data_IF_525863339457
#
_entry.id   IF_525863339457
#
_cell.length_a   1.000
_cell.length_b   1.000
_cell.length_c   1.000
_cell.angle_alpha   90.00
_cell.angle_beta   90.00
_cell.angle_gamma   90.00
#
_symmetry.space_group_name_H-M   'P 1'
#
loop_
_entity.id
_entity.type
_entity.pdbx_description
1 polymer ?
#
# COMPACT_ATOMS: atom_id res chain seq x y z
N UNK A 1 9.66 -39.39 -52.32
CA UNK A 1 10.05 -40.64 -51.21
C UNK A 1 11.16 -40.19 -50.75
N UNK A 2 11.71 -38.76 -50.28
CA UNK A 2 12.79 -38.11 -49.57
C UNK A 2 12.14 -37.23 -48.59
N UNK A 3 11.21 -36.54 -48.65
CA UNK A 3 10.20 -35.26 -47.51
C UNK A 3 9.93 -36.25 -46.15
N UNK A 4 10.35 -37.66 -46.00
CA UNK A 4 8.99 -38.22 -45.08
C UNK A 4 10.24 -38.61 -43.87
N UNK A 5 11.79 -38.54 -44.13
CA UNK A 5 12.72 -39.15 -43.21
C UNK A 5 13.56 -38.05 -42.39
N UNK A 6 12.80 -36.73 -42.11
CA UNK A 6 13.50 -35.33 -42.00
C UNK A 6 12.59 -35.19 -40.49
N UNK A 7 11.27 -35.84 -40.71
CA UNK A 7 10.56 -35.34 -39.15
C UNK A 7 10.84 -35.82 -37.76
N UNK A 8 11.48 -36.94 -37.60
CA UNK A 8 11.36 -37.89 -36.89
C UNK A 8 13.05 -37.80 -35.77
N UNK A 9 13.73 -36.38 -36.07
CA UNK A 9 14.95 -36.16 -34.96
C UNK A 9 14.45 -34.84 -34.06
N UNK A 10 13.15 -34.43 -34.22
CA UNK A 10 12.89 -33.34 -33.56
C UNK A 10 12.57 -33.88 -31.59
N UNK A 11 13.70 -33.71 -30.89
CA UNK A 11 13.71 -32.86 -29.37
C UNK A 11 13.19 -33.83 -28.16
N UNK A 12 13.95 -35.24 -28.04
CA UNK A 12 14.00 -35.66 -26.71
C UNK A 12 15.19 -34.50 -26.00
N UNK A 13 14.68 -33.38 -25.57
CA UNK A 13 15.46 -32.32 -24.14
C UNK A 13 14.49 -33.08 -23.30
N UNK A 14 15.72 -34.18 -22.46
CA UNK A 14 15.55 -34.60 -21.26
C UNK A 14 14.66 -33.85 -19.97
N UNK A 15 13.33 -33.63 -19.97
CA UNK A 15 12.51 -33.28 -19.04
C UNK A 15 13.07 -32.72 -17.68
N UNK A 16 13.54 -31.33 -18.01
CA UNK A 16 14.19 -30.86 -16.61
C UNK A 16 12.98 -31.40 -15.56
N UNK A 17 13.55 -31.83 -14.56
CA UNK A 17 12.11 -32.14 -13.39
C UNK A 17 11.50 -30.70 -12.62
N UNK A 18 10.67 -30.81 -12.87
CA UNK A 18 9.47 -29.76 -12.23
C UNK A 18 10.43 -29.01 -11.38
N UNK A 19 10.66 -30.13 -9.94
CA UNK A 19 11.49 -30.18 -9.03
C UNK A 19 12.34 -28.88 -8.75
N UNK A 20 13.27 -29.55 -9.98
CA UNK A 20 14.86 -28.34 -9.99
C UNK A 20 14.25 -26.98 -10.84
N UNK A 21 13.53 -27.18 -11.64
CA UNK A 21 13.09 -25.29 -11.52
C UNK A 21 12.24 -24.42 -10.77
N UNK A 22 11.36 -25.11 -9.79
CA UNK A 22 10.77 -24.97 -8.28
C UNK A 22 12.01 -24.44 -7.34
N UNK A 23 13.39 -25.48 -7.23
CA UNK A 23 14.42 -25.01 -6.48
C UNK A 23 14.75 -23.99 -6.80
N UNK A 24 15.09 -23.81 -7.84
CA UNK A 24 15.92 -22.64 -8.76
C UNK A 24 14.65 -20.87 -8.45
N UNK A 25 14.16 -21.18 -8.92
CA UNK A 25 13.06 -20.34 -8.44
C UNK A 25 12.67 -19.87 -6.99
N UNK A 26 12.72 -20.72 -5.97
CA UNK A 26 13.06 -20.79 -4.31
C UNK A 26 14.06 -19.91 -4.32
N UNK A 27 15.48 -20.65 -4.90
CA UNK A 27 16.77 -20.10 -4.25
C UNK A 27 16.89 -18.94 -4.78
N UNK A 28 16.60 -18.62 -6.00
CA UNK A 28 16.91 -17.01 -6.90
C UNK A 28 16.25 -15.93 -5.97
N UNK A 29 14.82 -16.19 -5.63
CA UNK A 29 14.01 -15.38 -4.48
C UNK A 29 14.63 -15.29 -3.32
N UNK A 30 15.14 -16.26 -2.77
CA UNK A 30 15.74 -16.09 -1.09
C UNK A 30 17.11 -16.09 -0.95
N UNK A 31 18.15 -15.81 -2.34
CA UNK A 31 19.52 -16.00 -2.20
C UNK A 31 19.64 -14.24 -2.12
N UNK A 32 19.37 -13.40 -2.52
CA UNK A 32 19.38 -11.91 -1.89
C UNK A 32 19.60 -11.22 -0.39
N UNK A 33 18.44 -12.23 -0.35
CA UNK A 33 18.36 -11.88 1.23
C UNK A 33 19.38 -12.57 2.37
N UNK A 34 19.73 -13.97 1.83
CA UNK A 34 20.57 -15.18 2.91
C UNK A 34 21.82 -13.64 2.40
N UNK A 35 22.13 -13.43 1.20
CA UNK A 35 23.68 -12.79 1.14
C UNK A 35 22.95 -11.35 2.28
N UNK A 36 22.81 -10.76 1.88
CA UNK A 36 22.03 -9.65 2.94
C UNK A 36 22.43 -9.26 4.41
N UNK A 37 21.56 -10.64 4.70
CA UNK A 37 21.55 -11.18 6.01
C UNK A 37 23.48 -11.70 6.57
N UNK A 38 23.59 -12.62 5.46
CA UNK A 38 25.30 -13.19 5.93
C UNK A 38 25.94 -11.73 5.79
N UNK A 39 26.35 -10.59 5.32
CA UNK A 39 26.58 -9.45 5.52
C UNK A 39 26.43 -8.71 6.40
N UNK A 40 24.96 -8.72 6.84
CA UNK A 40 24.69 -8.10 8.19
C UNK A 40 25.37 -8.30 9.26
N UNK A 41 25.19 -9.89 9.31
CA UNK A 41 26.12 -10.98 10.42
C UNK A 41 27.10 -10.71 10.50
N UNK A 42 27.95 -10.70 9.46
CA UNK A 42 29.35 -10.80 9.16
C UNK A 42 30.09 -9.21 10.17
N UNK A 43 29.48 -8.32 9.28
CA UNK A 43 29.35 -6.52 10.18
C UNK A 43 29.10 -6.82 11.88
N UNK A 44 27.96 -7.49 12.04
CA UNK A 44 27.55 -7.18 13.44
C UNK A 44 28.74 -8.25 14.56
N UNK A 45 29.40 -9.02 14.21
CA UNK A 45 29.91 -9.96 14.76
C UNK A 45 31.88 -9.52 14.68
N UNK A 46 31.81 -8.32 13.45
CA UNK A 46 33.27 -7.33 13.29
C UNK A 46 33.67 -6.93 14.76
N UNK A 47 32.59 -6.12 15.37
CA UNK A 47 33.14 -6.12 16.67
C UNK A 47 33.41 -4.19 15.94
N UNK A 48 33.07 -3.56 14.81
CA UNK A 48 33.34 -2.18 14.14
C UNK A 48 32.35 -1.64 15.00
N UNK A 49 30.88 -2.07 15.07
CA UNK A 49 29.90 -1.43 15.94
C UNK A 49 29.64 -1.71 17.37
N UNK A 50 29.24 -1.22 18.09
CA UNK A 50 28.92 -1.32 19.61
C UNK A 50 27.36 -2.21 19.04
N UNK A 51 27.50 -3.56 19.96
CA UNK A 51 26.40 -4.62 19.80
C UNK A 51 24.86 -3.82 19.71
N UNK A 52 24.77 -2.80 20.76
CA UNK A 52 23.27 -1.63 21.14
C UNK A 52 23.13 -1.09 19.57
N UNK A 53 24.24 -0.96 19.02
CA UNK A 53 23.65 0.03 17.81
C UNK A 53 23.74 -0.79 16.52
N UNK A 54 24.12 -1.98 16.10
CA UNK A 54 24.21 -2.86 15.50
C UNK A 54 23.98 -4.24 16.05
N UNK A 55 22.96 -5.10 16.17
CA UNK A 55 22.62 -6.14 16.73
C UNK A 55 23.13 -6.99 15.80
N UNK A 56 23.10 -8.47 16.51
CA UNK A 56 23.01 -9.51 15.71
C UNK A 56 21.34 -10.14 15.10
N UNK A 57 21.55 -10.54 13.68
CA UNK A 57 19.86 -11.55 13.55
C UNK A 57 19.40 -12.04 15.15
N UNK A 58 20.29 -12.95 15.79
CA UNK A 58 19.60 -13.77 16.57
C UNK A 58 19.49 -12.72 18.14
N UNK A 59 19.57 -11.64 17.65
CA UNK A 59 19.43 -10.57 18.95
C UNK A 59 17.96 -10.18 18.72
N UNK A 60 17.84 -9.96 17.20
CA UNK A 60 17.09 -9.41 16.66
C UNK A 60 15.57 -10.63 16.71
N UNK A 61 15.62 -11.83 16.40
CA UNK A 61 15.16 -12.42 16.54
C UNK A 61 14.23 -12.50 18.17
N UNK A 62 15.24 -12.67 18.62
CA UNK A 62 14.98 -13.05 20.07
C UNK A 62 14.12 -11.73 20.74
N UNK A 63 14.33 -10.48 20.28
CA UNK A 63 13.67 -9.37 20.61
C UNK A 63 11.90 -9.72 20.10
N UNK A 64 12.50 -10.00 18.92
CA UNK A 64 10.90 -10.05 18.02
C UNK A 64 9.89 -10.94 18.46
N UNK A 65 10.68 -12.39 19.03
CA UNK A 65 9.50 -13.33 19.65
C UNK A 65 9.08 -12.55 21.29
N UNK A 66 9.62 -12.03 21.85
CA UNK A 66 10.05 -11.84 23.20
C UNK A 66 9.14 -10.40 22.78
N UNK A 67 8.96 -9.41 22.01
CA UNK A 67 7.69 -9.04 22.31
C UNK A 67 6.33 -9.32 21.70
N UNK A 68 6.44 -9.83 20.98
CA UNK A 68 5.29 -10.70 20.54
C UNK A 68 4.67 -11.69 21.61
N UNK A 69 5.68 -12.63 22.07
CA UNK A 69 5.31 -13.17 23.58
C UNK A 69 4.19 -12.45 24.23
N UNK A 70 5.05 -11.35 24.62
CA UNK A 70 4.51 -10.36 26.45
C UNK A 70 3.69 -9.27 25.41
N UNK A 71 3.37 -10.05 24.21
CA UNK A 71 1.81 -8.59 23.89
C UNK A 71 1.91 -7.81 23.16
N UNK A 72 3.35 -6.73 23.78
CA UNK A 72 3.85 -5.34 23.32
C UNK A 72 3.61 -5.18 22.18
N UNK A 73 4.06 -6.52 20.98
CA UNK A 73 4.44 -6.38 19.57
C UNK A 73 2.88 -5.89 19.05
N UNK A 74 1.76 -6.98 19.33
CA UNK A 74 0.82 -7.18 18.67
C UNK A 74 -0.05 -5.24 19.24
N UNK A 75 -0.05 -5.59 20.43
CA UNK A 75 -0.90 -3.97 21.27
C UNK A 75 -0.11 -3.38 19.86
N UNK A 76 0.67 -2.40 19.71
CA UNK A 76 1.52 -1.79 19.17
C UNK A 76 0.77 -1.82 17.38
N UNK A 77 0.93 -2.81 17.07
CA UNK A 77 0.24 -3.59 15.21
C UNK A 77 -1.10 -2.89 15.38
N UNK A 78 -1.70 -3.46 16.19
CA UNK A 78 -3.33 -3.35 16.22
C UNK A 78 -4.17 -2.04 16.50
N UNK A 79 -3.50 -1.35 17.07
CA UNK A 79 -2.99 0.46 17.19
C UNK A 79 -3.07 1.06 16.10
N UNK A 80 -2.03 0.70 15.35
CA UNK A 80 -1.61 1.15 13.97
C UNK A 80 -2.23 0.42 13.35
N UNK A 81 -3.04 -0.32 13.11
CA UNK A 81 -4.04 -0.69 12.27
C UNK A 81 -5.16 -0.10 12.28
N UNK A 82 -5.71 0.07 13.71
CA UNK A 82 -6.90 0.80 13.99
C UNK A 82 -6.62 2.07 13.30
N UNK A 83 -6.06 3.13 13.10
CA UNK A 83 -5.75 4.60 12.78
C UNK A 83 -5.73 4.19 11.65
N UNK A 84 -4.56 3.47 11.16
CA UNK A 84 -4.75 2.87 9.44
C UNK A 84 -6.02 2.97 9.01
N UNK A 85 -6.69 1.83 9.27
CA UNK A 85 -8.15 1.92 8.86
C UNK A 85 -9.31 3.34 8.91
N UNK A 86 -9.23 3.15 10.16
CA UNK A 86 -9.82 5.22 10.48
C UNK A 86 -9.26 6.07 9.74
N UNK A 87 -8.07 6.34 9.15
CA UNK A 87 -7.51 7.21 8.19
C UNK A 87 -7.92 7.10 6.74
N UNK A 88 -7.82 5.68 6.41
CA UNK A 88 -8.14 5.35 5.01
C UNK A 88 -9.14 5.31 4.51
N UNK A 89 -10.41 5.07 5.45
CA UNK A 89 -12.23 4.79 5.21
C UNK A 89 -12.25 6.81 5.12
N UNK A 90 -12.01 7.76 5.84
CA UNK A 90 -12.20 8.94 5.61
C UNK A 90 -11.64 9.38 4.27
N UNK A 91 -10.45 8.93 4.00
CA UNK A 91 -9.76 9.39 2.63
C UNK A 91 -10.72 8.49 1.58
N UNK A 92 -10.85 6.74 1.49
CA UNK A 92 -11.76 6.41 0.56
C UNK A 92 -13.20 7.13 0.53
N UNK A 93 -13.92 7.89 1.48
CA UNK A 93 -14.93 8.21 1.59
C UNK A 93 -15.04 9.91 0.37
N UNK A 94 -13.75 10.40 1.41
CA UNK A 94 -14.14 11.82 0.75
C UNK A 94 -13.37 12.02 -0.74
N UNK A 95 -12.30 11.33 -0.84
CA UNK A 95 -11.53 11.09 -2.12
C UNK A 95 -12.11 10.63 -3.38
N UNK A 96 -12.76 9.52 -3.23
CA UNK A 96 -14.07 9.07 -4.21
C UNK A 96 -15.18 10.42 -3.90
N UNK A 97 -15.89 10.73 -3.38
CA UNK A 97 -17.05 11.86 -3.39
C UNK A 97 -16.57 12.94 -4.21
N UNK A 98 -14.95 13.39 -3.40
CA UNK A 98 -14.91 14.39 -4.75
C UNK A 98 -14.12 14.08 -5.47
N UNK A 99 -13.51 13.51 -6.26
CA UNK A 99 -12.80 12.86 -7.32
C UNK A 99 -14.13 12.58 -8.21
N UNK A 100 -15.41 12.00 -7.92
CA UNK A 100 -16.54 11.47 -9.04
C UNK A 100 -17.18 13.15 -9.16
N UNK A 101 -17.13 13.97 -7.85
CA UNK A 101 -18.02 14.95 -7.80
C UNK A 101 -17.22 15.50 -9.09
N UNK A 102 -16.11 16.31 -9.09
CA UNK A 102 -14.95 16.45 -9.60
C UNK A 102 -15.13 16.21 -11.28
N UNK A 103 -14.95 14.72 -11.75
CA UNK A 103 -15.91 13.88 -13.20
C UNK A 103 -16.82 14.28 -13.63
N UNK A 104 -17.50 15.10 -12.40
CA UNK A 104 -18.84 15.19 -13.27
C UNK A 104 -19.61 16.14 -12.91
N UNK A 105 -18.74 17.62 -12.67
CA UNK A 105 -19.13 18.54 -12.66
C UNK A 105 -18.34 19.47 -12.97
N UNK A 106 -17.88 20.43 -14.42
CA UNK A 106 -16.93 21.41 -14.56
C UNK A 106 -16.47 22.17 -13.24
N UNK A 107 -17.85 22.93 -12.62
CA UNK A 107 -17.82 23.65 -11.74
C UNK A 107 -17.01 22.90 -10.40
N UNK A 108 -16.99 22.18 -9.97
CA UNK A 108 -16.41 21.53 -9.24
C UNK A 108 -15.26 21.45 -9.22
N UNK A 109 -15.08 20.98 -11.14
CA UNK A 109 -13.63 20.77 -11.07
C UNK A 109 -13.16 22.04 -11.40
N UNK A 110 -13.43 23.24 -12.03
CA UNK A 110 -12.71 24.49 -12.12
C UNK A 110 -12.37 25.15 -10.38
N UNK A 111 -13.28 24.34 -9.33
CA UNK A 111 -13.34 24.95 -8.13
C UNK A 111 -11.82 24.01 -7.55
N UNK A 112 -12.30 22.78 -7.50
CA UNK A 112 -11.26 22.19 -7.13
C UNK A 112 -9.99 21.59 -7.08
N UNK A 113 -10.13 20.79 -8.69
CA UNK A 113 -8.67 20.87 -9.19
C UNK A 113 -7.32 21.75 -8.96
N UNK A 114 -7.17 23.29 -8.72
CA UNK A 114 -6.63 23.84 -8.36
C UNK A 114 -5.94 23.47 -6.87
N UNK A 115 -7.02 23.39 -5.97
CA UNK A 115 -6.77 23.22 -4.56
C UNK A 115 -5.84 21.63 -4.50
N UNK A 116 -6.52 20.59 -4.94
CA UNK A 116 -6.11 19.37 -4.90
C UNK A 116 -4.70 19.84 -5.93
N UNK A 117 -4.57 20.14 -6.60
CA UNK A 117 -2.90 20.04 -7.51
C UNK A 117 -2.11 20.51 -6.73
N UNK A 118 -2.24 21.61 -5.97
CA UNK A 118 -1.59 22.43 -5.29
C UNK A 118 -1.22 21.44 -3.80
N UNK A 119 -1.94 20.94 -3.12
CA UNK A 119 -1.93 20.45 -1.75
C UNK A 119 -0.67 18.86 -2.22
N UNK A 120 -1.34 18.12 -3.72
CA UNK A 120 -0.84 16.81 -3.92
C UNK A 120 0.55 16.78 -3.64
N UNK A 121 1.47 17.46 -4.15
CA UNK A 121 2.90 17.60 -4.56
C UNK A 121 3.84 17.64 -3.05
N UNK A 122 2.65 18.31 -2.22
CA UNK A 122 3.50 18.60 -0.84
C UNK A 122 3.72 17.01 0.12
N UNK A 123 4.85 16.88 0.29
CA UNK A 123 5.22 15.78 1.11
C UNK A 123 4.05 15.26 2.38
N UNK A 124 3.78 14.56 2.91
CA UNK A 124 2.53 14.05 3.34
C UNK A 124 3.01 14.22 4.99
N UNK A 125 4.36 14.19 5.48
CA UNK A 125 4.55 14.38 6.76
C UNK A 125 5.04 16.33 6.82
N UNK A 126 4.83 16.94 5.95
CA UNK A 126 4.77 18.50 5.91
C UNK A 126 3.78 19.22 6.55
N UNK A 127 2.65 18.34 6.32
CA UNK A 127 1.04 18.80 7.17
C UNK A 127 1.49 18.08 9.06
N UNK A 128 2.23 17.13 9.25
CA UNK A 128 2.19 17.01 10.31
C UNK A 128 2.09 17.87 10.95
N UNK A 129 2.48 18.91 11.45
CA UNK A 129 2.92 20.18 12.33
C UNK A 129 1.53 21.00 12.62
N UNK A 130 0.89 21.19 11.26
CA UNK A 130 0.08 21.78 11.59
C UNK A 130 -1.72 21.23 12.02
N UNK A 131 -1.65 19.61 11.89
CA UNK A 131 -2.87 18.74 12.31
C UNK A 131 -2.41 18.70 13.85
N UNK A 132 -1.08 19.06 14.03
CA UNK A 132 -0.76 18.50 15.64
C UNK A 132 -0.71 19.99 16.27
N UNK A 133 -0.95 20.88 15.62
CA UNK A 133 -1.48 22.24 16.71
C UNK A 133 -2.88 22.20 16.44
N UNK A 134 -3.70 21.54 15.30
CA UNK A 134 -4.85 22.58 15.29
C UNK A 134 -5.95 21.38 16.34
N UNK A 135 -5.66 19.59 16.04
CA UNK A 135 -5.89 18.65 16.87
C UNK A 135 -5.33 18.12 18.24
N UNK A 136 -4.31 18.69 18.42
CA UNK A 136 -3.34 17.67 19.19
C UNK A 136 -2.94 16.73 19.02
N UNK A 137 -1.91 16.39 19.99
CA UNK A 137 -1.53 15.51 20.60
C UNK A 137 -2.07 14.04 20.37
N UNK A 138 -2.17 12.35 19.82
CA UNK A 138 -2.60 11.71 19.94
C UNK A 138 -3.43 11.59 18.48
N UNK A 139 -4.34 10.19 18.38
CA UNK A 139 -5.08 9.38 17.47
C UNK A 139 -5.54 10.21 16.84
N UNK A 140 -6.37 11.28 16.87
CA UNK A 140 -7.53 12.07 16.61
C UNK A 140 -6.80 13.07 14.81
N UNK A 141 -5.19 13.30 15.49
CA UNK A 141 -4.38 13.95 14.45
C UNK A 141 -4.09 13.25 13.61
N UNK A 142 -3.52 12.12 14.25
CA UNK A 142 -3.34 10.80 12.79
C UNK A 142 -3.97 10.68 11.89
N UNK A 143 -5.34 9.97 12.88
CA UNK A 143 -6.21 9.42 11.60
C UNK A 143 -6.50 10.78 10.80
N UNK A 144 -6.85 12.00 11.31
CA UNK A 144 -7.31 13.27 10.36
C UNK A 144 -5.82 13.67 9.15
N UNK A 145 -4.79 13.38 9.57
CA UNK A 145 -3.56 13.44 8.69
C UNK A 145 -3.57 13.02 7.39
N UNK A 146 -3.63 10.88 8.11
CA UNK A 146 -3.86 9.68 7.47
C UNK A 146 -4.45 9.98 5.77
N UNK A 147 -6.26 10.77 6.46
CA UNK A 147 -7.37 10.84 6.09
C UNK A 147 -7.16 11.90 4.53
N UNK A 148 -6.29 13.03 5.14
CA UNK A 148 -6.25 14.04 4.32
C UNK A 148 -5.06 13.41 2.95
N UNK A 149 -4.15 13.33 3.48
CA UNK A 149 -2.45 13.38 2.34
C UNK A 149 -3.22 11.56 1.72
N UNK A 150 -3.86 10.78 2.21
CA UNK A 150 -4.71 9.85 1.53
C UNK A 150 -5.67 9.77 0.44
N UNK A 151 -6.46 11.15 0.51
CA UNK A 151 -7.75 11.83 -0.06
C UNK A 151 -6.69 11.78 -1.64
N UNK A 152 -5.92 12.72 -1.40
CA UNK A 152 -4.88 13.38 -2.92
C UNK A 152 -5.02 12.41 -4.00
N UNK A 153 -4.25 11.10 -3.83
CA UNK A 153 -4.58 9.87 -5.09
C UNK A 153 -5.60 9.47 -5.05
N UNK A 154 -6.41 9.04 -4.83
CA UNK A 154 -8.06 8.83 -4.72
C UNK A 154 -8.97 9.88 -5.38
N UNK A 155 -8.63 10.76 -5.12
CA UNK A 155 -9.33 12.50 -5.77
C UNK A 155 -8.41 12.03 -7.25
N UNK A 156 -7.85 12.52 -7.45
CA UNK A 156 -7.06 12.58 -8.76
C UNK A 156 -7.68 11.16 -10.26
N UNK A 157 -7.40 9.83 -9.20
CA UNK A 157 -7.91 8.46 -10.03
C UNK A 157 -9.41 8.75 -10.48
N UNK A 158 -9.85 8.52 -9.29
CA UNK A 158 -11.50 9.12 -8.98
C UNK A 158 -12.15 10.00 -10.43
N UNK A 159 -11.65 10.93 -10.36
CA UNK A 159 -11.95 12.25 -11.06
C UNK A 159 -11.51 11.72 -12.50
N UNK A 160 -10.35 11.05 -12.83
CA UNK A 160 -9.50 10.72 -13.92
C UNK A 160 -10.84 9.53 -14.70
N UNK A 161 -10.89 8.75 -13.50
CA UNK A 161 -12.05 6.82 -14.30
C UNK A 161 -13.43 8.21 -14.44
N UNK A 162 -13.95 8.70 -14.09
CA UNK A 162 -15.61 9.54 -14.83
C UNK A 162 -15.07 9.97 -15.96
N UNK A 163 -13.98 10.95 -16.41
CA UNK A 163 -13.52 11.80 -17.06
C UNK A 163 -13.12 10.41 -18.30
N UNK A 164 -12.48 8.86 -17.91
CA UNK A 164 -12.38 8.14 -19.03
C UNK A 164 -13.07 7.03 -19.42
N UNK A 165 -14.53 7.83 -19.41
CA UNK A 165 -15.89 6.77 -19.51
C UNK A 165 -16.23 7.24 -21.10
N UNK A 166 -16.31 6.26 -22.09
CA UNK A 166 -16.28 6.76 -23.46
C UNK A 166 -17.60 7.25 -23.32
N UNK A 167 -17.42 8.75 -24.31
CA UNK A 167 -18.57 9.17 -24.44
C UNK A 167 -19.77 8.59 -25.38
N UNK A 168 -19.49 7.55 -26.26
CA UNK A 168 -20.41 6.65 -26.82
C UNK A 168 -21.28 5.97 -26.01
N UNK A 169 -20.41 5.73 -24.63
CA UNK A 169 -21.42 4.77 -23.78
C UNK A 169 -22.53 5.79 -22.88
N UNK A 170 -22.15 7.40 -23.17
CA UNK A 170 -22.80 7.89 -22.30
C UNK A 170 -24.18 8.40 -23.37
N UNK A 171 -24.27 8.24 -24.11
CA UNK A 171 -24.80 9.03 -25.62
C UNK A 171 -25.28 7.23 -25.85
N UNK A 172 -24.99 6.68 -26.19
CA UNK A 172 -25.68 5.53 -26.12
C UNK A 172 -27.04 5.15 -24.60
N UNK A 173 -26.72 5.25 -23.86
CA UNK A 173 -27.33 4.98 -22.44
C UNK A 173 -28.56 6.16 -22.60
N UNK A 174 -28.19 7.23 -22.85
CA UNK A 174 -29.01 8.29 -22.96
C UNK A 174 -29.97 8.67 -24.04
N UNK A 175 -29.36 7.81 -24.87
CA UNK A 175 -30.44 7.45 -26.64
C UNK A 175 -31.95 6.37 -26.09
N UNK A 176 -31.62 5.42 -25.27
CA UNK A 176 -32.13 4.76 -24.38
C UNK A 176 -33.02 5.05 -23.29
N UNK A 177 -32.81 6.44 -23.12
CA UNK A 177 -34.11 6.85 -21.86
C UNK A 177 -33.00 6.95 -20.94
N UNK A 178 -31.98 6.77 -20.34
CA UNK A 178 -31.46 6.67 -19.40
C UNK A 178 -31.62 8.09 -18.48
N UNK A 179 -32.38 8.54 -17.30
CA UNK A 179 -31.76 9.66 -16.49
C UNK A 179 -30.64 9.55 -16.40
N UNK A 180 -30.32 10.40 -15.14
CA UNK A 180 -28.51 11.33 -14.89
C UNK A 180 -28.28 9.94 -13.52
N UNK A 181 -29.30 9.54 -13.21
CA UNK A 181 -28.92 8.48 -11.88
C UNK A 181 -28.49 7.37 -12.32
N UNK A 182 -29.55 6.67 -13.45
CA UNK A 182 -29.39 5.39 -13.77
C UNK A 182 -27.87 5.56 -15.16
N UNK A 183 -27.43 6.87 -15.51
CA UNK A 183 -26.66 6.68 -16.41
C UNK A 183 -25.38 6.88 -15.44
N UNK A 184 -25.49 7.38 -14.09
CA UNK A 184 -24.53 7.71 -12.81
C UNK A 184 -24.43 5.94 -12.75
N UNK A 185 -25.58 5.13 -12.47
CA UNK A 185 -25.10 3.83 -11.43
C UNK A 185 -24.64 2.93 -12.31
N UNK A 186 -25.17 2.75 -13.80
CA UNK A 186 -24.73 1.97 -14.85
C UNK A 186 -23.70 1.77 -15.72
N UNK A 187 -23.38 3.08 -16.11
CA UNK A 187 -22.13 3.39 -17.28
C UNK A 187 -20.64 3.94 -16.36
N UNK A 188 -21.45 5.38 -15.86
CA UNK A 188 -19.99 5.98 -15.58
C UNK A 188 -19.53 5.48 -14.35
N UNK A 189 -19.88 5.15 -13.36
CA UNK A 189 -19.53 4.47 -12.09
C UNK A 189 -19.05 2.58 -12.46
N UNK A 190 -19.18 2.22 -12.89
CA UNK A 190 -18.89 1.30 -13.49
C UNK A 190 -17.65 0.96 -14.16
N UNK A 191 -17.63 2.10 -15.24
CA UNK A 191 -16.52 2.55 -16.44
C UNK A 191 -15.60 3.19 -15.55
N UNK A 192 -15.97 3.81 -14.17
CA UNK A 192 -14.75 4.80 -13.96
C UNK A 192 -14.16 3.66 -12.39
N UNK A 193 -14.62 2.22 -12.05
CA UNK A 193 -14.73 1.63 -10.93
C UNK A 193 -13.09 1.46 -11.32
N UNK A 194 -12.47 0.71 -12.31
CA UNK A 194 -10.95 0.23 -12.10
C UNK A 194 -9.84 1.49 -11.85
N UNK A 195 -9.99 2.41 -12.18
CA UNK A 195 -9.27 3.90 -11.97
C UNK A 195 -9.52 4.04 -10.37
N UNK A 196 -10.95 3.79 -9.59
CA UNK A 196 -11.39 4.21 -8.55
C UNK A 196 -10.51 3.05 -7.01
N UNK A 197 -10.50 1.93 -7.89
CA UNK A 197 -9.86 0.80 -7.24
C UNK A 197 -7.88 1.13 -7.42
N UNK A 198 -7.60 1.55 -8.49
CA UNK A 198 -6.32 2.33 -8.81
C UNK A 198 -5.84 3.05 -7.30
N UNK A 199 -7.15 4.11 -7.37
CA UNK A 199 -6.89 5.20 -6.44
C UNK A 199 -6.98 4.68 -5.18
N UNK A 200 -7.99 4.27 -4.60
CA UNK A 200 -8.27 3.19 -3.40
C UNK A 200 -6.56 2.82 -3.03
N UNK A 201 -5.72 1.79 -3.89
CA UNK A 201 -4.63 1.28 -3.92
C UNK A 201 -3.54 2.21 -3.22
N UNK A 202 -3.64 3.25 -4.20
CA UNK A 202 -2.66 4.27 -4.04
C UNK A 202 -2.48 4.91 -2.88
N UNK A 203 -3.46 5.22 -2.74
CA UNK A 203 -4.28 5.84 -1.71
C UNK A 203 -3.99 5.23 0.19
N UNK A 204 -4.43 3.65 -0.18
CA UNK A 204 -3.82 3.37 1.15
C UNK A 204 -1.93 2.61 0.79
N UNK A 205 -1.38 3.01 0.10
CA UNK A 205 -0.07 2.63 0.11
C UNK A 205 0.40 4.14 0.82
N UNK A 206 -0.10 4.90 0.22
CA UNK A 206 -0.02 6.43 0.64
C UNK A 206 -0.57 6.02 2.16
N UNK A 207 -1.59 6.55 2.93
CA UNK A 207 -2.00 5.73 4.39
C UNK A 207 -0.88 5.28 5.51
N UNK A 208 -0.32 3.79 4.75
CA UNK A 208 0.40 3.46 5.79
C UNK A 208 1.82 4.18 5.92
N UNK A 209 2.54 4.66 4.79
CA UNK A 209 3.63 5.29 5.08
C UNK A 209 3.63 6.26 6.06
N UNK A 210 2.67 7.63 5.47
CA UNK A 210 2.41 8.66 6.50
C UNK A 210 2.25 8.24 7.59
N UNK A 211 1.21 7.27 7.99
CA UNK A 211 0.52 6.74 9.30
C UNK A 211 1.87 6.41 10.17
N UNK A 212 2.83 5.39 9.52
CA UNK A 212 3.84 4.97 10.70
C UNK A 212 4.77 6.52 10.97
N UNK A 213 5.02 7.31 9.90
CA UNK A 213 6.05 8.36 10.25
C UNK A 213 5.30 9.37 11.07
N UNK A 214 3.88 9.70 10.88
CA UNK A 214 3.39 10.33 12.13
C UNK A 214 3.07 9.73 13.11
N UNK A 215 3.12 8.57 13.37
CA UNK A 215 3.03 7.81 15.14
C UNK A 215 4.46 8.48 15.66
N UNK A 216 5.72 8.72 14.83
CA UNK A 216 6.87 8.84 15.40
C UNK A 216 6.58 10.64 15.87
N UNK A 217 5.84 11.00 15.94
CA UNK A 217 5.38 12.58 16.19
C UNK A 217 4.47 13.04 17.12
N UNK A 218 3.23 12.23 17.06
CA UNK A 218 2.35 12.53 17.37
C UNK A 218 1.93 12.04 18.98
N UNK A 219 3.11 11.41 19.74
CA UNK A 219 2.63 11.31 20.60
C UNK A 219 1.40 10.19 21.18
N UNK A 220 1.53 9.16 20.11
CA UNK A 220 0.46 8.29 20.88
C UNK A 220 0.77 7.54 21.81
N UNK A 221 0.04 7.14 22.70
CA UNK A 221 0.67 6.15 23.27
C UNK A 221 0.70 4.92 23.50
N UNK A 222 0.61 4.18 21.69
CA UNK A 222 0.94 3.07 20.93
C UNK A 222 0.90 2.88 19.78
N UNK A 223 1.41 2.08 18.86
CA UNK A 223 1.73 2.94 18.02
C UNK A 223 3.25 1.87 17.22
N UNK A 224 3.24 1.13 16.10
CA UNK A 224 4.46 0.79 15.85
C UNK A 224 5.85 1.85 15.31
N UNK A 225 4.97 3.31 14.67
CA UNK A 225 6.32 3.76 14.82
C UNK A 225 6.99 4.89 15.83
N UNK A 226 5.93 4.68 16.96
CA UNK A 226 6.28 5.26 18.57
C UNK A 226 6.66 4.10 19.00
N UNK A 227 6.64 2.81 19.02
CA UNK A 227 7.59 1.73 19.49
C UNK A 227 9.03 1.86 18.57
N UNK A 228 9.14 2.43 17.60
CA UNK A 228 10.42 2.18 16.80
C UNK A 228 11.19 3.63 17.86
N UNK A 229 10.43 4.61 17.58
CA UNK A 229 11.13 5.73 17.77
C UNK A 229 11.08 5.98 19.54
N UNK A 230 10.55 5.37 20.20
CA UNK A 230 10.95 5.38 21.88
C UNK A 230 12.28 4.05 21.76
N UNK A 231 12.30 3.24 21.00
CA UNK A 231 13.28 2.39 21.51
C UNK A 231 14.73 2.89 20.93
N UNK A 232 14.44 3.99 19.86
CA UNK A 232 16.09 5.17 19.59
C UNK A 232 16.37 5.84 20.83
N UNK A 233 15.55 6.07 21.93
CA UNK A 233 16.07 7.00 23.09
C UNK A 233 16.68 5.76 24.01
N UNK A 234 16.98 5.04 23.71
CA UNK A 234 17.33 3.55 24.67
C UNK A 234 18.30 2.76 23.87
N UNK A 235 18.95 3.17 22.69
CA UNK A 235 19.57 2.82 21.94
C UNK A 235 19.26 1.43 21.34
N UNK A 236 17.90 0.64 21.79
CA UNK A 236 17.34 -0.61 21.73
C UNK A 236 17.06 -1.33 20.12
N UNK A 237 17.98 -1.04 19.60
CA UNK A 237 17.87 -0.99 17.80
C UNK A 237 17.43 -2.38 17.29
N UNK A 238 17.96 -3.93 18.34
CA UNK A 238 17.13 -5.16 17.76
C UNK A 238 15.79 -4.63 18.49
N UNK A 239 14.82 -3.81 19.44
CA UNK A 239 13.43 -3.71 19.36
C UNK A 239 13.10 -2.71 18.18
N UNK A 240 13.87 -1.53 17.69
CA UNK A 240 13.78 -0.66 16.25
C UNK A 240 13.48 -1.86 14.89
N UNK A 241 14.32 -2.55 14.89
CA UNK A 241 14.70 -3.99 14.12
C UNK A 241 13.31 -4.96 14.09
N UNK A 242 13.35 -5.21 14.83
CA UNK A 242 11.73 -5.92 15.14
C UNK A 242 10.41 -5.19 15.22
N UNK A 243 10.26 -3.99 15.28
CA UNK A 243 9.00 -2.84 14.67
C UNK A 243 9.14 -2.71 13.31
N UNK A 244 10.26 -2.54 12.82
CA UNK A 244 10.60 -2.45 10.72
C UNK A 244 10.41 -3.89 10.79
N UNK A 245 10.54 -4.77 10.96
CA UNK A 245 9.91 -6.74 10.19
C UNK A 245 8.83 -6.28 10.52
N UNK A 246 7.82 -5.90 11.64
CA UNK A 246 5.92 -5.87 11.82
C UNK A 246 5.74 -5.06 10.77
N UNK A 247 6.43 -3.76 10.63
CA UNK A 247 5.62 -3.06 9.23
C UNK A 247 5.60 -3.46 8.32
N UNK A 248 7.03 -3.74 7.77
CA UNK A 248 6.80 -4.68 6.26
C UNK A 248 6.26 -5.85 6.49
N UNK A 249 5.74 -6.69 7.06
CA UNK A 249 4.99 -7.81 6.85
C UNK A 249 3.69 -7.55 6.53
N UNK A 250 3.14 -6.38 7.94
CA UNK A 250 1.86 -5.77 7.37
C UNK A 250 1.90 -4.95 6.40
N UNK A 251 2.33 -4.34 5.69
CA UNK A 251 2.45 -3.51 4.16
C UNK A 251 2.77 -4.47 2.81
N UNK A 252 3.27 -5.35 3.67
CA UNK A 252 3.26 -7.00 2.35
C UNK A 252 1.42 -7.31 2.63
N UNK A 253 1.39 -7.42 3.64
CA UNK A 253 -0.11 -8.18 4.09
C UNK A 253 -1.24 -7.50 3.01
N UNK A 254 -0.98 -6.11 3.77
CA UNK A 254 -2.04 -5.14 2.89
C UNK A 254 -2.26 -5.26 1.47
N UNK A 255 -0.85 -5.15 0.69
CA UNK A 255 -0.66 -4.96 -0.88
C UNK A 255 -1.20 -6.27 -1.09
N UNK A 256 -0.79 -7.62 -0.66
CA UNK A 256 -1.17 -9.08 -1.46
C UNK A 256 -2.54 -9.21 -1.01
N UNK A 257 -2.99 -9.22 0.03
CA UNK A 257 -4.44 -9.55 0.09
C UNK A 257 -5.54 -8.56 0.90
N UNK A 258 -5.15 -7.34 0.33
CA UNK A 258 -6.53 -6.98 0.44
C UNK A 258 -6.43 -6.27 -1.54
N UNK A 259 -5.66 -5.63 -1.82
CA UNK A 259 -5.23 -5.01 -3.60
C UNK A 259 -5.76 -6.40 -4.17
N UNK A 260 -4.34 -7.21 -4.51
CA UNK A 260 -4.43 -8.26 -5.50
C UNK A 260 -6.17 -9.42 -5.54
N UNK A 261 -6.59 -9.83 -4.30
CA UNK A 261 -7.64 -9.73 -3.95
C UNK A 261 -9.48 -9.10 -4.68
N UNK A 262 -9.04 -7.82 -4.36
CA UNK A 262 -9.65 -6.67 -5.01
C UNK A 262 -9.68 -6.98 -6.47
N UNK A 263 -8.63 -6.60 -6.76
CA UNK A 263 -8.75 -6.37 -8.07
C UNK A 263 -9.14 -7.58 -8.87
N UNK A 264 -8.46 -8.82 -8.64
CA UNK A 264 -8.96 -9.95 -9.27
C UNK A 264 -10.59 -10.40 -9.25
N UNK A 265 -11.19 -10.17 -8.20
CA UNK A 265 -12.63 -10.37 -8.08
C UNK A 265 -13.48 -9.04 -8.63
N UNK A 266 -12.72 -8.45 -9.19
CA UNK A 266 -13.55 -6.83 -9.49
C UNK A 266 -13.04 -6.76 -11.12
N UNK A 267 -11.83 -5.77 -11.41
CA UNK A 267 -11.55 -5.71 -12.32
C UNK A 267 -11.31 -6.61 -13.51
N UNK A 268 -10.61 -7.87 -13.22
CA UNK A 268 -10.39 -9.25 -14.24
C UNK A 268 -11.57 -9.82 -14.22
N UNK A 269 -12.40 -9.99 -13.62
CA UNK A 269 -13.63 -11.03 -13.60
C UNK A 269 -14.78 -10.10 -14.56
N UNK A 270 -14.68 -8.66 -14.53
CA UNK A 270 -15.46 -7.81 -15.39
C UNK A 270 -14.54 -8.00 -17.08
N UNK A 271 -13.44 -8.45 -16.94
CA UNK A 271 -12.47 -8.41 -18.25
C UNK A 271 -12.16 -6.99 -18.71
N UNK A 272 -11.97 -6.22 -17.57
CA UNK A 272 -11.42 -4.66 -18.42
C UNK A 272 -10.08 -4.39 -18.76
N UNK A 273 -9.29 -6.09 -17.94
CA UNK A 273 -7.72 -6.04 -17.83
C UNK A 273 -7.57 -7.20 -18.52
N UNK A 274 -6.96 -7.55 -19.31
CA UNK A 274 -6.43 -9.07 -19.47
C UNK A 274 -5.21 -9.23 -18.70
N UNK A 275 -5.07 -10.79 -17.86
CA UNK A 275 -3.98 -11.29 -17.29
C UNK A 275 -3.00 -11.08 -17.78
#
# INVERSE_FOLDING_TARGET
>A
MQDALTAISADHAPGRSQGSERLRLIWRNIFPFVVVGAIWEIIAWSGIFPRRLFPTLEDVVSSFVNLTITGILPHHAIDTLIRLLSGFALAAIAGVTVGVLMGRSRRAEDILLPLVSIGAPIPGLAYAPLFLLWFGLGNLSSVLLVGFVSAFPIIFNSWTGVKAVKEIWVRSAQAMGADDRRLFRHVIFPGALPYILTGLRLGLAQAWRILVAVEMLAAVPWGLGWLIFGARKFLNTDTMMAGIVVIALIGLALEKFVFQKIENYTVVRWGMISS
#
